data_IF_740859585578
#
_entry.id   IF_740859585578
#
_cell.length_a   1.000
_cell.length_b   1.000
_cell.length_c   1.000
_cell.angle_alpha   90.00
_cell.angle_beta   90.00
_cell.angle_gamma   90.00
#
_symmetry.space_group_name_H-M   'P 1'
#
loop_
_entity.id
_entity.type
_entity.pdbx_description
1 polymer ?
#
# COMPACT_ATOMS: atom_id res chain seq x y z
N UNK A 1 7.78 5.42 -8.50
CA UNK A 1 6.40 4.78 -8.22
C UNK A 1 6.80 3.27 -7.26
N UNK A 2 7.05 2.73 -7.80
CA UNK A 2 6.96 1.20 -6.48
C UNK A 2 7.97 2.06 -5.22
N UNK A 3 8.72 2.25 -4.75
CA UNK A 3 9.24 2.60 -3.86
C UNK A 3 7.88 3.31 -2.59
N UNK A 4 6.97 4.45 -3.23
CA UNK A 4 5.65 4.81 -3.01
C UNK A 4 4.44 4.31 -2.62
N UNK A 5 4.37 3.04 -3.64
CA UNK A 5 3.94 2.17 -3.26
C UNK A 5 3.96 1.31 -2.42
N UNK A 6 5.52 0.62 -2.20
CA UNK A 6 5.59 -0.15 -0.83
C UNK A 6 5.87 1.06 0.60
N UNK A 7 4.99 2.19 0.69
CA UNK A 7 5.18 3.14 1.79
C UNK A 7 4.10 2.86 2.26
N UNK A 8 2.72 2.25 1.63
CA UNK A 8 1.70 2.49 1.43
C UNK A 8 1.06 0.77 2.48
N UNK A 9 0.82 1.13 3.74
CA UNK A 9 0.48 -0.38 4.43
C UNK A 9 -0.16 -1.10 4.23
N UNK A 10 -0.80 -1.55 2.93
CA UNK A 10 -1.32 -2.21 2.40
C UNK A 10 -1.16 -3.72 1.58
N UNK A 11 -1.60 -4.94 2.34
CA UNK A 11 -1.32 -5.81 1.47
C UNK A 11 -1.93 -5.99 0.06
N UNK A 12 -1.11 -6.83 -0.89
CA UNK A 12 0.06 -7.20 -1.09
C UNK A 12 1.54 -6.45 -1.05
N UNK A 13 1.82 -5.07 -0.95
CA UNK A 13 2.44 -4.57 -0.56
C UNK A 13 4.25 -4.34 0.24
N UNK A 14 4.91 -4.81 0.02
CA UNK A 14 5.67 -4.82 0.84
C UNK A 14 6.23 -4.48 2.23
N UNK A 15 5.98 -2.79 2.58
CA UNK A 15 5.36 -2.23 3.75
C UNK A 15 4.31 -2.73 4.85
N UNK A 16 3.25 -3.88 4.23
CA UNK A 16 2.61 -4.45 4.87
C UNK A 16 2.63 -5.23 6.09
N UNK A 17 4.25 -6.06 5.50
CA UNK A 17 4.34 -6.95 6.33
C UNK A 17 5.69 -6.00 7.59
N UNK A 18 5.58 -5.02 7.14
CA UNK A 18 6.28 -4.01 8.56
C UNK A 18 4.79 -3.87 9.61
N UNK A 19 3.28 -3.82 8.99
CA UNK A 19 2.29 -4.10 10.65
C UNK A 19 1.97 -5.44 10.43
N UNK A 20 2.05 -6.60 9.60
CA UNK A 20 2.02 -7.57 10.22
C UNK A 20 3.33 -7.73 11.66
N UNK A 21 4.46 -7.69 11.94
CA UNK A 21 4.92 -7.82 12.77
C UNK A 21 4.80 -7.06 13.99
N UNK A 22 4.14 -6.04 14.23
CA UNK A 22 3.49 -4.87 14.74
C UNK A 22 2.12 -6.01 15.41
N UNK A 23 1.63 -6.44 14.93
CA UNK A 23 0.15 -7.04 14.78
C UNK A 23 0.02 -8.35 15.84
N UNK A 24 -0.62 -8.34 16.79
CA UNK A 24 -1.25 -9.57 17.40
C UNK A 24 -1.72 -10.96 17.03
N UNK A 25 -1.51 -11.66 17.56
CA UNK A 25 -1.54 -13.08 16.36
C UNK A 25 -2.67 -13.23 15.90
N UNK A 26 -3.66 -12.53 16.63
CA UNK A 26 -5.01 -13.14 16.57
C UNK A 26 -5.61 -11.92 15.00
N UNK A 27 -5.04 -10.92 14.82
CA UNK A 27 -4.89 -9.57 13.94
C UNK A 27 -4.28 -10.28 12.48
N UNK A 28 -2.84 -10.80 12.77
CA UNK A 28 -2.42 -11.66 11.53
C UNK A 28 -2.79 -12.58 10.82
N UNK A 29 -4.01 -13.34 12.09
CA UNK A 29 -4.78 -14.00 11.07
C UNK A 29 -5.45 -13.61 9.96
N UNK A 30 -6.35 -12.70 10.85
CA UNK A 30 -7.07 -12.29 10.26
C UNK A 30 -6.80 -11.73 9.02
N UNK A 31 -5.91 -11.08 9.32
CA UNK A 31 -4.83 -9.78 8.00
C UNK A 31 -4.60 -11.25 6.78
N UNK A 32 -4.21 -12.90 6.83
CA UNK A 32 -4.19 -13.86 5.83
C UNK A 32 -5.22 -13.96 5.51
N UNK A 33 -6.40 -13.64 6.18
CA UNK A 33 -7.59 -14.42 5.09
C UNK A 33 -7.93 -13.30 4.20
N UNK A 34 -7.81 -11.81 4.66
CA UNK A 34 -8.33 -10.64 3.58
C UNK A 34 -7.34 -10.61 2.40
N UNK A 35 -5.94 -11.07 2.93
CA UNK A 35 -4.81 -10.71 2.17
C UNK A 35 -5.07 -11.21 0.84
N UNK A 36 -5.83 -12.10 0.06
CA UNK A 36 -6.22 -12.47 -1.31
C UNK A 36 -7.51 -11.55 -1.77
N UNK A 37 -8.38 -11.32 -1.02
CA UNK A 37 -8.91 -10.15 -1.46
C UNK A 37 -8.57 -8.72 -1.96
N UNK A 38 -7.42 -8.42 -0.96
CA UNK A 38 -7.12 -7.08 -1.17
C UNK A 38 -6.52 -6.85 -2.19
N UNK A 39 -5.42 -8.44 -2.56
CA UNK A 39 -4.89 -8.53 -4.08
C UNK A 39 -5.85 -8.45 -5.53
N UNK A 40 -7.11 -8.81 -5.15
CA UNK A 40 -8.34 -8.39 -6.03
C UNK A 40 -8.66 -7.36 -6.17
N UNK A 41 -9.32 -6.41 -5.27
CA UNK A 41 -9.23 -5.02 -4.71
C UNK A 41 -8.39 -4.19 -5.68
N UNK A 42 -7.32 -4.48 -5.21
CA UNK A 42 -5.97 -3.86 -5.95
C UNK A 42 -5.94 -3.41 -7.65
N UNK A 43 -6.53 -5.15 -7.78
CA UNK A 43 -6.44 -4.91 -9.30
C UNK A 43 -7.90 -4.47 -9.81
N UNK A 44 -8.49 -4.44 -9.18
CA UNK A 44 -9.95 -3.36 -9.40
C UNK A 44 -9.96 -2.08 -9.93
N UNK A 45 -9.09 -1.50 -8.41
CA UNK A 45 -8.49 -0.56 -8.39
C UNK A 45 -7.61 0.32 -9.46
N UNK A 46 -6.68 -0.36 -9.43
CA UNK A 46 -5.64 -0.14 -10.89
C UNK A 46 -6.33 -0.01 -12.35
N UNK A 47 -7.46 -1.25 -12.52
CA UNK A 47 -8.37 -0.86 -14.05
C UNK A 47 -9.26 -0.63 -13.39
N UNK A 48 -10.03 0.19 -12.65
CA UNK A 48 -11.26 0.89 -12.91
C UNK A 48 -10.75 2.57 -12.40
N UNK A 49 -9.95 2.76 -12.07
CA UNK A 49 -9.18 4.15 -11.45
C UNK A 49 -7.72 4.64 -11.55
N UNK A 50 -7.52 4.33 -12.58
CA UNK A 50 -5.91 4.69 -12.90
C UNK A 50 -5.49 6.29 -12.69
N UNK A 51 -6.68 7.22 -12.95
CA UNK A 51 -6.22 8.48 -12.45
C UNK A 51 -6.12 9.20 -11.00
N UNK A 52 -7.06 7.87 -10.32
CA UNK A 52 -6.62 8.34 -8.70
C UNK A 52 -6.00 7.70 -8.16
N UNK A 53 -4.97 6.81 -8.50
CA UNK A 53 -3.61 5.97 -8.51
C UNK A 53 -2.95 6.58 -8.80
N UNK A 54 -2.90 7.69 -10.19
CA UNK A 54 -1.44 8.53 -10.33
C UNK A 54 -1.73 9.56 -9.19
N UNK A 55 -2.84 9.87 -8.85
CA UNK A 55 -2.92 11.01 -7.76
C UNK A 55 -2.36 10.94 -6.54
N UNK A 56 -2.77 9.60 -5.83
CA UNK A 56 -1.80 9.16 -4.95
C UNK A 56 -0.36 8.93 -5.37
N UNK A 57 0.11 8.35 -6.08
CA UNK A 57 1.41 7.87 -6.43
C UNK A 57 2.05 9.73 -6.14
N UNK A 58 1.45 10.85 -6.90
CA UNK A 58 2.15 11.80 -7.21
C UNK A 58 2.32 12.58 -5.76
N UNK A 59 1.26 12.39 -4.73
CA UNK A 59 1.01 13.26 -3.36
C UNK A 59 2.39 12.57 -2.90
N UNK A 60 2.64 11.07 -2.98
CA UNK A 60 3.41 10.44 -2.19
C UNK A 60 4.96 10.87 -2.54
N UNK A 61 5.41 10.77 -3.85
CA UNK A 61 6.39 11.24 -4.90
C UNK A 61 7.06 12.74 -4.33
N UNK A 62 6.02 13.58 -4.52
CA UNK A 62 5.77 14.71 -4.03
C UNK A 62 6.49 14.81 -2.47
N UNK A 63 5.68 14.58 -1.46
CA UNK A 63 5.74 14.36 -0.21
C UNK A 63 7.33 14.14 0.12
N UNK A 64 7.62 13.12 -0.51
CA UNK A 64 9.44 12.52 -0.24
C UNK A 64 10.06 13.32 -0.95
N UNK A 65 10.19 14.22 -2.34
CA UNK A 65 10.67 14.68 -2.77
C UNK A 65 11.34 16.24 -2.20
N UNK A 66 10.02 16.80 -1.42
CA UNK A 66 9.98 18.07 -0.54
C UNK A 66 11.02 17.63 0.73
N UNK A 67 10.63 16.26 1.34
CA UNK A 67 11.28 15.90 2.52
C UNK A 67 12.99 15.61 2.33
N UNK A 68 13.29 15.28 0.68
CA UNK A 68 14.45 15.04 0.44
C UNK A 68 15.70 16.46 -0.17
N UNK A 69 14.56 17.32 -0.32
CA UNK A 69 14.81 18.75 -1.34
C UNK A 69 14.96 19.96 -0.28
N UNK A 70 14.64 19.69 1.00
CA UNK A 70 14.52 20.46 2.40
C UNK A 70 13.97 21.94 1.83
#
# INVERSE_FOLDING_TARGET
>A
VLAVFNLIPLPPLDGSKLLLLILPEDARQKFYRIEPYCMIALMALLWFAPEKINAIIDTGVSFFMKLMVG
#
